data_IF_129303936705
#
_entry.id   IF_129303936705
#
_cell.length_a   1.000
_cell.length_b   1.000
_cell.length_c   1.000
_cell.angle_alpha   90.00
_cell.angle_beta   90.00
_cell.angle_gamma   90.00
#
_symmetry.space_group_name_H-M   'P 1'
#
loop_
_entity.id
_entity.type
_entity.pdbx_description
1 polymer ?
#
# COMPACT_ATOMS: atom_id res chain seq x y z
N UNK A 1 -5.00 -13.06 8.59
CA UNK A 1 -4.21 -12.84 7.81
C UNK A 1 -3.13 -11.76 8.10
N UNK A 2 -2.06 -11.28 8.06
CA UNK A 2 -1.29 -9.59 8.21
C UNK A 2 -0.22 -9.75 7.04
N UNK A 3 -0.30 -8.63 6.62
CA UNK A 3 0.22 -8.84 4.78
C UNK A 3 1.84 -7.60 5.51
N UNK A 4 2.42 -7.44 5.42
CA UNK A 4 3.32 -7.05 5.11
C UNK A 4 3.73 -5.90 3.91
N UNK A 5 3.49 -4.80 3.88
CA UNK A 5 4.12 -4.27 2.35
C UNK A 5 5.56 -3.53 2.65
N UNK A 6 6.09 -4.17 1.66
CA UNK A 6 8.04 -3.55 1.43
C UNK A 6 7.33 -2.80 0.28
N UNK A 7 7.05 -1.19 0.32
CA UNK A 7 7.01 -0.84 -1.15
C UNK A 7 8.26 0.02 -1.11
N UNK A 8 8.75 0.64 -2.06
CA UNK A 8 9.03 1.31 -2.58
C UNK A 8 8.99 2.42 -3.12
N UNK A 9 9.29 3.71 -3.42
CA UNK A 9 8.89 5.24 -4.24
C UNK A 9 8.39 4.17 -5.63
N UNK A 10 7.47 4.89 -6.55
CA UNK A 10 6.82 3.98 -7.56
C UNK A 10 6.29 5.53 -8.10
N UNK A 11 6.36 5.24 -10.00
CA UNK A 11 5.69 6.04 -10.65
C UNK A 11 4.12 6.35 -10.38
N UNK A 12 3.95 7.52 -10.70
CA UNK A 12 2.78 8.15 -10.64
C UNK A 12 1.21 7.45 -11.17
N UNK A 13 1.78 6.98 -12.29
CA UNK A 13 0.88 5.94 -13.01
C UNK A 13 0.34 4.85 -12.04
N UNK A 14 1.65 4.36 -11.42
CA UNK A 14 1.04 3.17 -10.71
C UNK A 14 -0.23 3.48 -9.30
N UNK A 15 -0.22 4.42 -8.82
CA UNK A 15 -1.18 4.58 -7.82
C UNK A 15 -2.38 3.84 -7.80
N UNK A 16 -3.29 3.88 -9.51
CA UNK A 16 -4.09 3.52 -9.37
C UNK A 16 -4.32 1.96 -8.69
N UNK A 17 -3.20 1.03 -9.67
CA UNK A 17 -3.23 -0.19 -8.99
C UNK A 17 -2.84 -0.63 -7.57
N UNK A 18 -1.75 0.26 -7.06
CA UNK A 18 -1.39 0.31 -5.38
C UNK A 18 -2.86 0.59 -4.93
N UNK A 19 -3.33 1.47 -4.81
CA UNK A 19 -4.45 1.63 -4.33
C UNK A 19 -5.86 0.49 -4.45
N UNK A 20 -6.21 0.20 -5.70
CA UNK A 20 -6.87 -1.35 -5.93
C UNK A 20 -6.30 -2.82 -5.23
N UNK A 21 -4.74 -2.82 -5.15
CA UNK A 21 -4.90 -4.04 -4.16
C UNK A 21 -5.53 -3.40 -2.47
N UNK A 22 -4.91 -2.55 -2.06
CA UNK A 22 -5.33 -2.25 -0.62
C UNK A 22 -6.32 -2.47 -0.64
N UNK A 23 -7.54 -1.80 -1.25
CA UNK A 23 -8.71 -1.96 -1.30
C UNK A 23 -9.22 -3.14 -1.39
N UNK A 24 -9.29 -4.20 -1.92
CA UNK A 24 -9.07 -5.70 -2.35
C UNK A 24 -8.95 -6.23 -1.08
N UNK A 25 -7.23 -6.13 -0.29
CA UNK A 25 -6.72 -6.60 0.93
C UNK A 25 -7.74 -6.17 2.31
N UNK A 26 -8.00 -4.77 2.25
CA UNK A 26 -9.08 -4.28 3.16
C UNK A 26 -10.45 -5.47 3.28
N UNK A 27 -11.27 -5.37 2.04
CA UNK A 27 -12.49 -6.33 1.82
C UNK A 27 -12.17 -7.48 2.52
N UNK A 28 -11.16 -8.04 1.76
CA UNK A 28 -10.62 -9.26 2.45
C UNK A 28 -10.61 -9.08 3.90
N UNK A 29 -10.83 -8.17 4.75
CA UNK A 29 -10.00 -8.16 6.06
C UNK A 29 -8.95 -8.38 6.52
N UNK A 30 -8.06 -8.45 5.85
CA UNK A 30 -6.11 -8.53 5.91
C UNK A 30 -5.77 -7.68 6.39
N UNK A 31 -4.87 -7.68 7.71
CA UNK A 31 -4.59 -6.87 8.30
C UNK A 31 -3.11 -6.21 7.59
N UNK A 32 -3.09 -4.90 7.00
CA UNK A 32 -1.38 -4.81 7.03
C UNK A 32 -0.60 -3.67 7.46
N UNK A 33 0.44 -4.37 7.56
CA UNK A 33 1.66 -3.89 7.96
C UNK A 33 2.46 -2.94 7.05
N UNK A 34 2.50 -1.53 6.76
CA UNK A 34 3.09 -0.60 5.90
C UNK A 34 4.35 -0.02 6.96
N UNK A 35 5.39 -0.66 5.57
CA UNK A 35 6.97 -0.02 6.07
C UNK A 35 7.07 1.17 6.15
N UNK A 36 7.31 1.94 7.03
CA UNK A 36 7.63 3.40 7.68
C UNK A 36 7.78 4.13 5.96
N UNK A 37 9.27 4.00 5.49
CA UNK A 37 9.48 4.87 4.84
C UNK A 37 8.77 4.63 3.27
N UNK A 38 7.73 3.87 3.07
CA UNK A 38 6.70 3.44 2.27
C UNK A 38 5.30 3.93 2.47
N UNK A 39 4.97 4.50 3.91
CA UNK A 39 3.97 5.22 4.23
C UNK A 39 4.05 7.13 4.31
N UNK A 40 5.67 7.17 4.52
CA UNK A 40 6.16 8.14 4.34
C UNK A 40 5.79 8.72 3.07
N UNK A 41 6.53 7.93 1.79
CA UNK A 41 6.13 8.58 0.16
C UNK A 41 4.22 8.01 0.04
N UNK A 42 4.01 7.21 0.75
CA UNK A 42 2.34 7.22 0.54
C UNK A 42 1.39 9.29 0.88
N UNK A 43 2.57 8.85 2.15
CA UNK A 43 1.04 10.38 2.74
C UNK A 43 1.75 11.73 1.84
N UNK A 44 2.97 11.76 1.20
CA UNK A 44 3.16 13.07 0.00
C UNK A 44 2.76 12.85 -1.28
N UNK A 45 1.69 11.99 -1.45
CA UNK A 45 0.63 11.67 -2.66
C UNK A 45 -0.75 11.88 -2.60
#
# INVERSE_FOLDING_TARGET
MRIAILGKPFEEKLVPYILGLFNELAERKAGILVEESFNAFLQNY
#
